data_IF_758262343188
#
_entry.id   IF_758262343188
#
_cell.length_a   1.000
_cell.length_b   1.000
_cell.length_c   1.000
_cell.angle_alpha   90.00
_cell.angle_beta   90.00
_cell.angle_gamma   90.00
#
_symmetry.space_group_name_H-M   'P 1'
#
loop_
_entity.id
_entity.type
_entity.pdbx_description
1 polymer ?
#
# COMPACT_ATOMS: atom_id res chain seq x y z
N UNK A 1 16.80 -17.68 57.55
CA UNK A 1 17.31 -16.06 57.11
C UNK A 1 16.21 -15.99 56.25
N UNK A 2 15.79 -14.60 55.95
CA UNK A 2 15.10 -13.83 55.35
C UNK A 2 15.19 -13.16 54.68
N UNK A 3 15.73 -12.95 52.78
CA UNK A 3 16.75 -12.03 52.61
C UNK A 3 15.52 -11.16 51.69
N UNK A 4 15.85 -10.31 51.19
CA UNK A 4 15.18 -9.26 50.22
C UNK A 4 16.54 -8.50 49.36
N UNK A 5 15.86 -8.85 48.29
CA UNK A 5 16.80 -7.85 46.97
C UNK A 5 16.51 -6.53 46.34
N UNK A 6 16.81 -5.80 46.28
CA UNK A 6 16.49 -4.48 45.77
C UNK A 6 17.62 -4.54 44.92
N UNK A 7 18.40 -3.48 44.77
CA UNK A 7 19.68 -3.68 43.41
C UNK A 7 20.77 -5.00 44.03
N UNK A 8 20.99 -5.27 45.36
CA UNK A 8 22.07 -6.14 46.10
C UNK A 8 20.91 -6.49 47.13
N UNK A 9 21.22 -8.12 47.49
CA UNK A 9 21.00 -9.06 48.74
C UNK A 9 21.50 -8.10 49.90
N UNK A 10 20.66 -6.99 50.56
CA UNK A 10 21.42 -6.16 51.50
C UNK A 10 20.54 -6.02 52.70
N UNK A 11 19.13 -6.75 52.79
CA UNK A 11 18.23 -6.47 53.36
C UNK A 11 17.79 -7.74 53.79
N UNK A 12 17.61 -8.62 55.31
CA UNK A 12 18.05 -9.86 56.06
C UNK A 12 17.78 -10.04 57.17
N UNK A 13 16.29 -10.61 57.42
CA UNK A 13 16.10 -10.98 59.09
C UNK A 13 16.84 -12.27 59.51
N UNK A 14 17.00 -12.47 60.43
CA UNK A 14 17.08 -13.70 61.20
C UNK A 14 17.26 -14.44 62.11
N UNK A 15 16.61 -15.38 62.41
CA UNK A 15 16.17 -16.28 63.30
C UNK A 15 17.12 -17.11 64.05
N UNK A 16 17.39 -17.52 65.06
CA UNK A 16 18.11 -18.51 65.53
C UNK A 16 19.95 -17.85 65.85
N UNK A 17 20.91 -19.05 65.91
CA UNK A 17 22.07 -18.08 65.69
C UNK A 17 22.67 -17.19 64.37
N UNK A 18 22.39 -16.26 64.90
CA UNK A 18 22.78 -15.13 64.41
C UNK A 18 24.20 -14.92 63.26
N UNK A 19 25.03 -15.91 64.25
CA UNK A 19 26.06 -16.18 63.08
C UNK A 19 26.61 -17.36 62.32
N UNK A 20 25.64 -17.94 62.47
CA UNK A 20 24.93 -19.28 61.62
C UNK A 20 25.44 -19.07 59.56
N UNK A 21 25.35 -17.90 59.33
CA UNK A 21 25.47 -17.68 58.44
C UNK A 21 25.83 -15.81 58.56
N UNK A 22 26.97 -15.85 57.77
CA UNK A 22 28.31 -14.66 58.20
C UNK A 22 27.80 -13.29 56.96
N UNK A 23 27.01 -13.39 56.11
CA UNK A 23 26.18 -12.11 55.53
C UNK A 23 26.25 -11.42 55.79
N UNK A 24 26.61 -10.20 55.41
CA UNK A 24 26.18 -8.74 55.81
C UNK A 24 26.73 -8.47 57.46
N UNK A 25 26.88 -6.91 57.09
CA UNK A 25 27.41 -6.41 58.63
C UNK A 25 26.60 -6.84 59.97
N UNK A 26 27.57 -7.31 60.90
CA UNK A 26 26.37 -7.53 62.23
C UNK A 26 25.71 -6.21 62.69
N UNK A 27 24.95 -6.02 62.82
CA UNK A 27 24.29 -5.41 63.69
C UNK A 27 23.59 -4.35 62.81
N UNK A 28 23.36 -4.60 61.81
CA UNK A 28 23.04 -3.57 60.56
C UNK A 28 21.75 -4.01 59.74
N UNK A 29 21.15 -3.27 59.29
CA UNK A 29 19.97 -3.55 58.66
C UNK A 29 20.03 -4.84 57.19
N UNK A 30 21.54 -5.36 57.08
CA UNK A 30 22.00 -6.74 56.19
C UNK A 30 22.06 -8.06 57.22
N UNK A 31 21.93 -7.33 58.84
CA UNK A 31 21.84 -8.68 59.48
C UNK A 31 21.10 -8.51 60.65
N UNK A 32 19.73 -8.01 60.30
CA UNK A 32 18.53 -7.73 61.66
C UNK A 32 18.37 -9.15 61.88
N UNK A 33 18.94 -9.49 63.52
CA UNK A 33 18.27 -10.45 64.16
C UNK A 33 16.86 -10.30 64.39
N UNK A 34 16.16 -11.31 64.68
CA UNK A 34 14.46 -11.29 65.08
C UNK A 34 14.26 -12.13 65.90
N UNK A 35 14.90 -12.57 66.80
CA UNK A 35 14.82 -13.69 67.67
C UNK A 35 15.42 -15.37 67.87
N UNK A 36 14.63 -16.34 68.48
CA UNK A 36 15.23 -17.45 68.25
C UNK A 36 14.55 -17.92 67.33
N UNK A 37 14.82 -19.27 66.98
CA UNK A 37 14.10 -20.48 66.05
C UNK A 37 12.93 -20.75 66.30
N UNK A 38 11.88 -20.84 65.70
CA UNK A 38 10.54 -21.18 65.84
C UNK A 38 10.16 -23.00 66.69
N UNK A 39 9.78 -23.09 67.37
CA UNK A 39 9.96 -24.31 68.13
C UNK A 39 9.34 -25.74 67.03
N UNK A 40 10.00 -26.25 67.41
CA UNK A 40 10.16 -27.71 65.92
C UNK A 40 9.02 -28.12 66.13
N UNK A 41 8.53 -28.63 65.07
CA UNK A 41 6.99 -29.38 64.39
C UNK A 41 6.17 -28.33 65.05
N UNK A 42 6.32 -27.13 64.97
CA UNK A 42 5.00 -26.53 64.47
C UNK A 42 4.87 -25.30 63.72
N UNK A 43 3.78 -24.73 63.01
CA UNK A 43 3.80 -23.69 62.07
C UNK A 43 3.89 -22.43 62.95
N UNK A 44 4.86 -21.66 62.45
CA UNK A 44 4.97 -20.29 63.19
C UNK A 44 4.75 -19.02 62.16
N UNK A 45 4.12 -18.46 61.94
CA UNK A 45 4.00 -16.90 61.34
C UNK A 45 5.20 -16.07 61.93
N UNK A 46 6.18 -16.23 61.04
CA UNK A 46 6.93 -14.69 61.04
C UNK A 46 6.80 -13.54 60.21
N UNK A 47 7.18 -12.61 60.95
CA UNK A 47 6.79 -11.24 60.74
C UNK A 47 7.55 -10.16 61.58
N UNK A 48 7.73 -9.23 60.94
CA UNK A 48 8.76 -8.01 61.19
C UNK A 48 7.91 -6.39 59.93
N UNK A 49 8.34 -5.60 60.59
CA UNK A 49 8.20 -4.37 60.11
C UNK A 49 9.59 -4.14 59.00
N UNK A 50 9.22 -4.32 57.67
CA UNK A 50 10.30 -3.67 56.74
C UNK A 50 11.59 -2.72 56.64
N UNK A 51 11.40 -1.55 57.82
CA UNK A 51 12.43 -1.08 58.18
C UNK A 51 12.96 -1.47 58.96
N UNK A 52 13.30 -2.44 59.59
CA UNK A 52 14.01 -3.54 60.50
C UNK A 52 14.92 -3.67 59.39
N UNK A 53 14.60 -4.23 58.73
CA UNK A 53 15.49 -4.64 57.46
C UNK A 53 16.05 -3.61 56.38
N UNK A 54 15.54 -2.51 56.86
CA UNK A 54 16.23 -1.10 56.18
C UNK A 54 15.57 -0.71 54.81
N UNK A 55 14.08 -1.65 54.85
CA UNK A 55 13.73 -1.24 53.54
C UNK A 55 12.34 -0.30 53.73
N UNK A 56 12.36 1.06 53.17
CA UNK A 56 11.09 1.77 53.30
C UNK A 56 10.65 1.80 52.11
N UNK A 57 9.55 3.00 52.32
CA UNK A 57 8.30 3.10 51.15
C UNK A 57 8.93 3.70 49.96
N UNK A 58 8.47 2.54 48.78
CA UNK A 58 8.69 2.59 47.87
C UNK A 58 10.20 1.82 47.00
N UNK A 59 10.92 1.53 48.01
CA UNK A 59 11.94 0.49 47.87
C UNK A 59 11.28 -0.69 46.42
N UNK A 60 12.22 -0.93 45.44
CA UNK A 60 11.51 -1.98 44.78
C UNK A 60 12.09 -3.15 45.12
N UNK A 61 11.60 -4.32 46.06
CA UNK A 61 12.05 -5.41 45.86
C UNK A 61 11.96 -6.43 44.97
N UNK A 62 12.90 -6.94 43.74
CA UNK A 62 13.39 -7.62 42.87
C UNK A 62 13.64 -8.97 42.88
N UNK A 63 13.43 -9.44 44.17
CA UNK A 63 14.34 -10.76 44.64
C UNK A 63 13.19 -11.24 46.19
N UNK A 64 13.24 -12.10 46.77
CA UNK A 64 13.53 -13.10 48.11
C UNK A 64 13.72 -13.94 48.24
N UNK A 65 14.78 -14.40 48.75
CA UNK A 65 15.39 -16.04 49.10
C UNK A 65 15.03 -16.25 50.78
N UNK A 66 14.65 -17.39 50.93
CA UNK A 66 14.54 -18.08 52.10
C UNK A 66 15.32 -19.59 51.86
N UNK A 67 16.93 -18.76 53.21
CA UNK A 67 18.09 -19.00 53.38
C UNK A 67 17.90 -20.07 54.64
N UNK A 68 18.60 -21.03 54.89
CA UNK A 68 18.55 -22.09 55.71
C UNK A 68 20.08 -22.20 55.97
N UNK A 69 19.94 -22.60 57.41
CA UNK A 69 21.56 -23.56 57.40
C UNK A 69 21.26 -24.60 58.75
N UNK A 70 21.85 -25.94 58.29
CA UNK A 70 21.66 -26.87 58.87
C UNK A 70 20.18 -27.51 59.01
N UNK A 71 19.62 -28.61 59.40
CA UNK A 71 18.35 -29.29 59.83
C UNK A 71 17.53 -29.44 58.05
N UNK A 72 16.51 -29.19 58.78
CA UNK A 72 14.99 -28.99 57.97
C UNK A 72 14.42 -28.33 57.95
N UNK A 73 13.83 -27.24 57.03
CA UNK A 73 12.62 -26.03 57.30
C UNK A 73 11.60 -26.49 56.56
N UNK A 74 10.17 -26.87 56.82
CA UNK A 74 9.32 -26.01 56.08
C UNK A 74 8.67 -24.70 55.52
N UNK A 75 8.44 -24.31 54.59
CA UNK A 75 8.13 -22.90 54.33
C UNK A 75 6.42 -22.84 53.87
N UNK A 76 5.49 -22.17 54.30
CA UNK A 76 4.18 -21.96 53.26
C UNK A 76 3.63 -20.97 52.73
N UNK A 77 3.16 -19.88 53.64
CA UNK A 77 2.86 -18.58 52.88
C UNK A 77 3.95 -17.32 52.74
N UNK A 78 4.28 -16.95 51.99
CA UNK A 78 4.84 -15.62 52.15
C UNK A 78 4.25 -14.36 51.70
N UNK A 79 4.29 -13.32 51.96
CA UNK A 79 3.47 -11.82 51.79
C UNK A 79 4.08 -11.07 52.24
N UNK A 80 3.61 -9.85 52.02
CA UNK A 80 3.82 -8.66 52.52
C UNK A 80 2.20 -7.77 52.54
N UNK A 81 2.33 -7.02 53.84
CA UNK A 81 0.84 -6.27 53.62
C UNK A 81 1.12 -4.93 53.71
N UNK A 82 1.00 -4.25 53.00
CA UNK A 82 1.05 -2.53 53.05
C UNK A 82 -0.16 -1.98 52.20
N UNK A 83 -0.05 -0.86 52.93
CA UNK A 83 -1.07 0.34 52.61
C UNK A 83 -0.63 1.14 51.45
N UNK A 84 -1.37 0.60 50.02
CA UNK A 84 -1.01 1.48 48.83
C UNK A 84 -1.66 2.84 49.18
N UNK A 85 -1.72 4.26 48.30
CA UNK A 85 -1.65 5.46 48.63
C UNK A 85 -1.82 5.87 47.55
N UNK A 86 -3.07 5.39 46.74
CA UNK A 86 -3.55 5.56 45.21
C UNK A 86 -3.34 6.73 44.68
N UNK A 87 -3.04 8.23 45.30
CA UNK A 87 -2.84 9.47 45.05
C UNK A 87 -1.19 9.76 44.36
N UNK A 88 -0.63 8.29 45.15
CA UNK A 88 1.16 8.80 44.45
C UNK A 88 1.66 7.53 43.79
N UNK A 89 0.54 6.48 43.36
CA UNK A 89 0.47 5.57 42.69
C UNK A 89 0.42 5.44 40.81
N UNK A 90 1.48 5.69 40.14
CA UNK A 90 1.70 6.51 38.87
C UNK A 90 0.48 5.66 38.15
N UNK A 91 0.22 4.40 38.25
CA UNK A 91 -0.82 3.34 37.89
C UNK A 91 -2.42 3.47 38.19
N UNK A 92 -2.43 4.59 39.41
CA UNK A 92 -3.66 4.72 39.75
C UNK A 92 -3.86 5.72 39.93
N UNK A 93 -3.30 7.13 39.65
CA UNK A 93 -3.49 8.71 39.14
C UNK A 93 -2.44 9.04 38.51
N UNK A 94 -3.45 9.47 37.60
CA UNK A 94 -2.93 10.53 36.55
C UNK A 94 -1.99 11.71 36.95
N UNK A 95 -2.09 12.26 38.40
CA UNK A 95 -1.14 13.15 38.57
C UNK A 95 0.36 12.80 38.98
N UNK A 96 -0.14 12.06 39.81
CA UNK A 96 1.31 10.71 40.05
C UNK A 96 1.89 10.39 38.76
N UNK A 97 1.44 9.82 37.42
CA UNK A 97 2.07 9.72 36.30
C UNK A 97 2.60 10.57 35.66
N UNK A 98 1.72 11.66 35.93
CA UNK A 98 2.26 13.22 34.97
C UNK A 98 3.40 13.86 35.96
N UNK A 99 3.23 13.94 36.61
CA UNK A 99 4.36 14.31 37.95
C UNK A 99 5.29 13.46 37.98
N UNK A 100 5.60 12.28 37.38
CA UNK A 100 6.28 11.16 37.09
C UNK A 100 7.46 11.68 35.90
N UNK A 101 7.27 12.26 35.00
CA UNK A 101 7.27 12.48 33.59
C UNK A 101 7.63 13.99 33.80
N UNK A 102 7.28 14.97 34.40
CA UNK A 102 7.62 16.24 34.21
C UNK A 102 8.42 16.86 34.22
N UNK A 103 9.63 17.64 33.71
CA UNK A 103 10.55 18.02 33.52
C UNK A 103 11.49 16.63 32.87
N UNK A 104 11.14 15.43 32.77
CA UNK A 104 11.64 14.89 31.63
C UNK A 104 11.95 14.52 30.19
N UNK A 105 12.61 13.82 29.71
CA UNK A 105 12.46 13.48 28.20
C UNK A 105 12.08 11.71 27.96
N UNK A 106 10.90 11.56 28.37
CA UNK A 106 10.71 9.86 28.66
C UNK A 106 10.46 9.21 27.16
N UNK A 107 11.66 8.24 26.84
CA UNK A 107 12.06 8.22 25.64
C UNK A 107 11.07 7.02 25.11
N UNK A 108 10.23 6.12 25.97
CA UNK A 108 9.19 5.14 26.00
C UNK A 108 7.94 5.74 25.89
N UNK A 109 7.88 7.24 25.84
CA UNK A 109 6.92 7.51 25.54
C UNK A 109 6.33 8.07 23.56
N UNK A 110 5.30 7.55 23.61
CA UNK A 110 5.04 8.02 21.98
C UNK A 110 5.36 9.71 21.55
N UNK A 111 6.35 9.84 20.62
CA UNK A 111 6.49 11.30 20.02
C UNK A 111 5.40 12.35 20.10
N UNK A 112 3.87 12.18 20.14
CA UNK A 112 3.21 13.50 20.66
C UNK A 112 3.15 13.65 21.61
N UNK A 113 3.00 12.78 23.03
CA UNK A 113 3.28 12.93 24.63
C UNK A 113 4.33 13.29 25.00
N UNK A 114 5.60 12.54 24.25
CA UNK A 114 6.86 12.55 24.94
C UNK A 114 7.21 14.60 25.03
N UNK A 115 6.52 15.09 23.40
CA UNK A 115 7.26 16.37 23.29
C UNK A 115 6.21 16.94 24.46
N UNK A 116 5.03 16.75 24.64
CA UNK A 116 3.93 17.57 25.68
C UNK A 116 4.90 17.90 26.98
N UNK A 117 5.47 16.88 27.49
CA UNK A 117 6.05 17.01 28.58
C UNK A 117 7.89 17.53 28.23
N UNK A 118 8.57 17.84 27.34
CA UNK A 118 9.57 17.95 26.65
C UNK A 118 9.26 19.86 26.90
N UNK A 119 8.27 20.20 25.70
CA UNK A 119 8.23 21.68 25.63
C UNK A 119 7.10 22.40 25.70
N UNK A 120 6.02 21.98 27.18
CA UNK A 120 5.35 22.46 27.57
C UNK A 120 5.42 22.46 29.25
N UNK A 121 5.25 23.20 29.84
CA UNK A 121 5.06 23.08 31.58
C UNK A 121 3.79 22.94 31.79
N UNK A 122 3.84 22.47 32.97
CA UNK A 122 2.51 21.64 33.57
C UNK A 122 1.40 22.86 33.43
N UNK A 123 1.62 23.92 33.96
CA UNK A 123 1.07 25.46 33.89
C UNK A 123 0.44 25.56 32.74
N UNK A 124 1.10 25.46 31.29
CA UNK A 124 1.04 26.15 30.28
C UNK A 124 0.62 25.71 29.04
N UNK A 125 -0.06 23.82 29.83
CA UNK A 125 -0.74 23.06 28.70
C UNK A 125 -2.18 23.49 28.33
N UNK A 126 -2.10 23.20 27.02
CA UNK A 126 -3.66 23.57 26.23
C UNK A 126 -4.34 22.83 26.79
N UNK A 127 -6.03 22.50 26.74
CA UNK A 127 -6.90 21.82 26.68
C UNK A 127 -7.06 20.77 26.02
N UNK A 128 -6.41 20.67 24.99
CA UNK A 128 -6.08 19.53 23.65
C UNK A 128 -4.51 18.77 24.63
N UNK A 129 -3.92 19.56 25.04
CA UNK A 129 -2.52 18.55 25.24
C UNK A 129 -2.93 17.80 26.08
N UNK A 130 -3.77 18.50 27.67
CA UNK A 130 -4.24 17.67 28.58
C UNK A 130 -5.15 16.73 28.08
N UNK A 131 -6.17 16.85 27.50
CA UNK A 131 -6.85 16.06 27.13
C UNK A 131 -6.02 14.62 26.26
N UNK A 132 -4.91 14.92 25.47
CA UNK A 132 -4.23 13.61 25.01
C UNK A 132 -3.06 13.00 25.95
N UNK A 133 -2.69 13.70 27.04
CA UNK A 133 -1.74 13.37 27.91
C UNK A 133 -2.92 12.20 28.63
N UNK A 134 -4.03 12.36 29.11
CA UNK A 134 -5.06 11.68 30.07
C UNK A 134 -5.71 10.71 28.60
N UNK A 135 -5.83 10.84 27.71
CA UNK A 135 -6.77 9.78 27.12
C UNK A 135 -5.50 8.47 26.72
N UNK A 136 -4.05 8.98 26.70
CA UNK A 136 -2.84 8.49 26.72
C UNK A 136 -3.11 7.30 27.55
N UNK A 137 -2.75 8.30 28.87
CA UNK A 137 -3.17 7.64 30.58
C UNK A 137 -3.97 6.47 30.79
N UNK A 138 -5.19 6.46 30.41
CA UNK A 138 -6.27 6.10 30.73
C UNK A 138 -6.40 4.83 29.98
N UNK A 139 -5.18 4.79 28.18
CA UNK A 139 -5.46 3.77 27.08
C UNK A 139 -4.26 2.69 27.59
N UNK A 140 -2.99 3.40 28.49
CA UNK A 140 -2.22 2.55 28.67
C UNK A 140 -1.49 2.12 29.70
N UNK A 141 -1.76 2.96 30.88
CA UNK A 141 -1.48 3.13 32.08
C UNK A 141 -2.14 3.08 32.98
N UNK A 142 -2.89 3.01 33.02
CA UNK A 142 -3.76 3.37 34.45
C UNK A 142 -4.18 1.78 34.69
N UNK A 143 -4.41 1.19 35.92
CA UNK A 143 -4.88 -0.06 35.82
C UNK A 143 -5.78 -0.64 35.43
N UNK A 144 -6.96 0.43 35.82
CA UNK A 144 -8.53 0.00 35.74
C UNK A 144 -8.95 -0.19 34.50
N UNK A 145 -8.32 0.83 33.52
CA UNK A 145 -8.53 0.59 32.30
C UNK A 145 -8.24 0.27 31.14
N UNK A 146 -6.82 -0.36 31.28
CA UNK A 146 -5.33 -0.36 30.26
C UNK A 146 -5.99 -2.09 29.62
N UNK A 147 -6.53 -3.13 30.42
CA UNK A 147 -7.28 -4.32 30.07
C UNK A 147 -8.29 -4.17 28.79
N UNK A 148 -9.00 -3.64 28.96
CA UNK A 148 -9.99 -3.17 27.99
C UNK A 148 -9.18 -2.17 27.09
N UNK A 149 -8.37 -1.39 27.02
CA UNK A 149 -8.10 -0.55 26.09
C UNK A 149 -7.30 -1.63 25.44
N UNK A 150 -6.55 -2.47 26.10
CA UNK A 150 -5.32 -3.24 25.44
C UNK A 150 -5.93 -3.96 24.33
N UNK A 151 -7.33 -4.36 24.65
CA UNK A 151 -7.81 -5.34 23.33
C UNK A 151 -8.68 -4.48 22.34
N UNK A 152 -9.00 -3.30 22.62
CA UNK A 152 -9.17 -2.28 21.34
C UNK A 152 -8.15 -1.82 20.37
N UNK A 153 -7.08 -1.51 21.74
CA UNK A 153 -6.11 -0.98 20.33
C UNK A 153 -5.23 -2.15 19.81
N UNK A 154 -5.10 -3.48 19.93
CA UNK A 154 -4.85 -4.75 19.35
C UNK A 154 -6.08 -4.91 18.05
N UNK A 155 -7.14 -5.11 18.21
CA UNK A 155 -8.07 -5.19 17.34
C UNK A 155 -7.18 -3.93 16.09
N UNK A 156 -7.41 -2.58 16.57
CA UNK A 156 -7.46 -1.24 15.84
C UNK A 156 -5.98 -1.63 15.09
N UNK A 157 -5.08 -2.29 15.74
CA UNK A 157 -3.51 -1.90 14.90
C UNK A 157 -4.17 -3.09 13.73
N UNK A 158 -4.41 -4.64 14.26
CA UNK A 158 -5.03 -5.83 12.98
C UNK A 158 -6.00 -5.28 12.02
N UNK A 159 -7.22 -4.15 12.35
CA UNK A 159 -7.81 -3.52 11.52
C UNK A 159 -6.93 -2.45 10.49
N UNK A 160 -5.78 -1.73 11.04
CA UNK A 160 -5.26 -0.36 10.25
C UNK A 160 -4.26 -1.44 9.35
N UNK A 161 -3.10 -2.53 10.04
CA UNK A 161 -2.68 -3.90 9.37
C UNK A 161 -3.00 -3.99 7.87
N UNK A 162 -4.06 -4.67 8.20
CA UNK A 162 -5.32 -5.02 6.81
C UNK A 162 -5.56 -4.32 6.17
N UNK A 163 -6.00 -2.49 6.27
CA UNK A 163 -6.16 -1.90 5.36
C UNK A 163 -4.88 -1.46 4.40
N UNK A 164 -3.77 -1.54 5.37
CA UNK A 164 -2.48 -1.21 4.79
C UNK A 164 -1.97 -2.78 3.72
N UNK A 165 -2.69 -3.77 3.94
CA UNK A 165 -2.49 -4.97 2.87
C UNK A 165 -3.40 -5.00 1.70
N UNK A 166 -4.62 -4.16 2.52
CA UNK A 166 -5.32 -3.57 0.84
C UNK A 166 -5.12 -2.86 0.08
N UNK A 167 -4.98 -1.61 0.53
CA UNK A 167 -4.55 -0.65 0.01
C UNK A 167 -2.92 -0.81 -1.14
N UNK A 168 -2.02 -2.04 -0.45
CA UNK A 168 -0.78 -2.11 -0.92
C UNK A 168 -1.50 -3.20 -2.07
N UNK A 169 -1.88 -4.21 -2.20
CA UNK A 169 -2.82 -5.24 -3.21
C UNK A 169 -3.20 -4.71 -4.28
N UNK A 170 -4.01 -3.45 -4.03
CA UNK A 170 -4.29 -2.56 -5.39
C UNK A 170 -3.72 -2.20 -6.46
N UNK A 171 -3.52 -2.78 -7.52
CA UNK A 171 -2.57 -2.41 -8.80
C UNK A 171 -2.87 -1.07 -8.92
N UNK A 172 -1.69 -0.07 -8.49
CA UNK A 172 -1.60 1.14 -8.89
C UNK A 172 -0.69 1.40 -10.65
N UNK A 173 -1.41 2.47 -11.11
CA UNK A 173 -1.02 2.62 -12.74
C UNK A 173 -0.50 4.33 -12.42
N UNK A 174 0.30 4.70 -13.19
CA UNK A 174 1.10 5.82 -13.15
C UNK A 174 0.00 6.59 -14.10
N UNK A 175 -0.53 7.71 -13.65
CA UNK A 175 -1.38 8.75 -14.75
C UNK A 175 -0.52 9.66 -14.87
N UNK A 176 -0.96 10.33 -16.26
CA UNK A 176 0.36 11.74 -16.34
C UNK A 176 -0.73 12.81 -15.79
N UNK A 177 -0.59 13.77 -14.93
CA UNK A 177 -0.85 15.17 -14.75
C UNK A 177 -0.70 16.13 -15.26
N UNK A 178 -0.98 17.05 -15.60
CA UNK A 178 -0.60 18.69 -15.96
C UNK A 178 0.25 18.83 -14.78
N UNK A 179 1.70 19.98 -14.94
CA UNK A 179 2.19 20.38 -13.85
C UNK A 179 1.15 21.93 -14.12
N UNK A 180 1.35 22.18 -12.92
CA UNK A 180 0.51 23.77 -12.46
C UNK A 180 1.00 24.69 -13.43
N UNK A 181 2.43 24.54 -13.56
CA UNK A 181 3.28 25.86 -14.97
C UNK A 181 3.70 24.62 -15.99
N UNK A 182 3.55 24.90 -17.50
CA UNK A 182 3.19 24.16 -18.68
C UNK A 182 4.90 24.31 -18.79
N UNK A 183 5.46 23.39 -19.28
CA UNK A 183 6.90 23.67 -19.84
C UNK A 183 6.48 24.57 -21.35
N UNK A 184 7.76 25.02 -21.81
CA UNK A 184 7.51 26.07 -23.12
C UNK A 184 7.77 24.74 -23.77
N UNK A 185 7.31 24.70 -25.44
CA UNK A 185 7.55 24.27 -26.27
C UNK A 185 7.79 25.08 -27.51
N UNK A 186 8.79 24.14 -28.40
CA UNK A 186 9.13 25.23 -29.42
C UNK A 186 9.05 24.39 -30.74
N UNK A 187 8.74 25.09 -32.09
CA UNK A 187 9.06 23.91 -33.16
C UNK A 187 10.76 24.06 -33.11
N UNK A 188 10.93 22.68 -33.53
CA UNK A 188 12.50 22.49 -34.19
C UNK A 188 12.72 22.63 -35.42
N UNK A 189 13.88 23.20 -36.03
CA UNK A 189 14.55 23.85 -36.97
C UNK A 189 14.84 22.58 -37.40
N UNK A 190 14.54 22.13 -38.55
CA UNK A 190 14.65 21.02 -39.34
C UNK A 190 14.72 19.84 -39.04
N UNK A 191 14.00 19.77 -37.58
CA UNK A 191 13.70 18.88 -36.65
C UNK A 191 15.09 17.93 -35.60
N UNK A 192 15.66 18.99 -35.57
CA UNK A 192 17.11 19.11 -34.69
C UNK A 192 16.92 19.41 -32.99
N UNK A 193 16.44 18.88 -32.26
CA UNK A 193 16.21 18.70 -31.06
C UNK A 193 16.72 19.74 -30.40
N UNK A 194 18.45 20.20 -30.47
CA UNK A 194 19.28 21.18 -30.00
C UNK A 194 18.76 22.47 -30.76
N UNK A 195 17.96 22.60 -31.99
CA UNK A 195 17.70 24.02 -32.40
C UNK A 195 15.99 24.30 -32.47
N UNK A 196 16.07 24.81 -30.94
CA UNK A 196 14.69 25.61 -30.74
C UNK A 196 14.26 27.04 -31.90
N UNK A 197 13.14 26.66 -32.58
CA UNK A 197 12.62 27.48 -33.20
C UNK A 197 11.66 28.80 -32.38
N UNK A 198 10.51 29.00 -32.73
CA UNK A 198 8.84 29.66 -32.60
C UNK A 198 8.53 29.23 -31.53
N UNK A 199 8.16 29.86 -30.29
CA UNK A 199 7.50 29.18 -29.35
C UNK A 199 6.12 29.10 -29.61
N UNK A 200 5.65 27.62 -29.24
CA UNK A 200 4.52 27.40 -29.57
C UNK A 200 3.84 27.18 -28.52
N UNK A 201 1.97 26.79 -28.53
CA UNK A 201 1.14 27.06 -27.43
C UNK A 201 0.46 25.48 -28.11
N UNK A 202 -0.50 25.29 -27.18
CA UNK A 202 -1.36 23.67 -27.56
C UNK A 202 -2.43 25.18 -28.50
N UNK A 203 -2.76 23.66 -29.15
CA UNK A 203 -3.27 23.49 -30.15
C UNK A 203 -3.74 22.59 -31.68
N UNK A 204 -4.18 23.16 -32.64
CA UNK A 204 -4.15 22.03 -33.17
C UNK A 204 -4.21 22.68 -34.96
N UNK A 205 -3.89 21.46 -35.84
CA UNK A 205 -3.09 22.22 -37.17
C UNK A 205 -4.36 22.83 -37.47
N UNK A 206 -3.90 24.42 -38.39
CA UNK A 206 -4.73 25.04 -38.88
C UNK A 206 -5.98 24.73 -40.22
N UNK A 207 -5.43 23.63 -40.96
CA UNK A 207 -6.09 22.87 -41.62
C UNK A 207 -7.25 21.86 -41.46
N UNK A 208 -7.63 21.88 -39.99
CA UNK A 208 -8.22 20.89 -39.69
C UNK A 208 -9.55 22.06 -38.81
N UNK A 209 -10.74 21.89 -38.46
CA UNK A 209 -11.50 23.04 -37.45
C UNK A 209 -11.08 23.32 -36.59
N UNK A 210 -11.02 24.33 -36.17
CA UNK A 210 -10.69 24.82 -34.62
C UNK A 210 -11.17 24.09 -33.21
N UNK A 211 -10.02 23.97 -32.29
CA UNK A 211 -10.22 23.68 -31.60
C UNK A 211 -10.71 24.59 -30.37
N UNK A 212 -12.27 24.17 -30.15
CA UNK A 212 -13.26 24.96 -29.08
C UNK A 212 -13.08 24.54 -27.22
N UNK A 213 -12.07 25.20 -26.70
CA UNK A 213 -11.85 25.15 -25.35
C UNK A 213 -12.66 26.73 -24.58
N UNK A 214 -12.93 26.60 -23.40
CA UNK A 214 -13.81 26.94 -22.58
C UNK A 214 -12.11 28.10 -21.74
N UNK A 215 -10.76 27.85 -22.31
CA UNK A 215 -9.99 28.24 -21.31
C UNK A 215 -8.57 28.05 -22.29
N UNK A 216 -7.34 27.54 -21.72
CA UNK A 216 -6.28 26.95 -21.89
C UNK A 216 -6.93 25.65 -22.44
N UNK A 217 -6.79 24.66 -23.45
CA UNK A 217 -6.80 23.63 -24.34
C UNK A 217 -6.85 22.31 -23.16
N UNK A 218 -6.29 21.73 -23.33
CA UNK A 218 -5.91 20.18 -22.39
C UNK A 218 -6.51 18.99 -23.13
N UNK A 219 -5.82 17.78 -22.99
CA UNK A 219 -6.03 16.57 -23.08
C UNK A 219 -7.57 15.91 -23.64
N UNK A 220 -8.67 16.42 -22.74
CA UNK A 220 -9.89 16.40 -23.09
C UNK A 220 -10.25 16.99 -24.34
N UNK A 221 -9.93 18.25 -24.09
CA UNK A 221 -10.82 19.42 -25.37
C UNK A 221 -10.24 18.34 -26.39
N UNK A 222 -9.01 18.14 -26.83
CA UNK A 222 -8.21 16.95 -27.96
C UNK A 222 -8.89 15.83 -28.04
N UNK A 223 -9.06 15.51 -27.38
CA UNK A 223 -9.82 14.16 -27.64
C UNK A 223 -11.49 14.09 -27.80
N UNK A 224 -11.94 15.22 -27.25
CA UNK A 224 -13.63 15.69 -27.60
C UNK A 224 -13.60 16.28 -29.25
N UNK A 225 -12.10 16.98 -29.76
CA UNK A 225 -12.12 17.76 -31.19
C UNK A 225 -12.03 16.82 -31.70
N UNK A 226 -10.91 15.53 -31.36
CA UNK A 226 -10.57 14.42 -32.36
C UNK A 226 -12.21 13.83 -32.94
N UNK A 227 -12.89 13.19 -32.38
CA UNK A 227 -14.23 12.72 -32.18
C UNK A 227 -15.10 13.51 -32.76
N UNK A 228 -15.59 14.63 -32.75
CA UNK A 228 -16.19 15.78 -32.60
C UNK A 228 -16.71 15.34 -34.51
N UNK A 229 -18.56 15.87 -34.72
CA UNK A 229 -19.10 15.95 -35.87
C UNK A 229 -18.43 16.17 -36.92
N UNK A 230 -17.19 17.26 -36.56
CA UNK A 230 -16.92 18.52 -37.48
C UNK A 230 -15.37 18.03 -37.80
N UNK A 231 -14.94 17.07 -36.93
CA UNK A 231 -13.92 16.90 -37.52
C UNK A 231 -13.78 15.53 -39.14
N UNK A 232 -13.08 15.66 -39.59
CA UNK A 232 -13.43 14.80 -41.40
C UNK A 232 -12.68 13.42 -41.53
N UNK A 233 -11.59 13.19 -40.47
CA UNK A 233 -10.79 12.38 -40.90
C UNK A 233 -11.11 11.17 -39.93
N UNK A 234 -11.36 11.28 -38.68
CA UNK A 234 -11.13 10.08 -37.52
C UNK A 234 -12.10 8.90 -37.64
N UNK A 235 -13.49 9.25 -37.88
CA UNK A 235 -14.26 8.60 -38.60
C UNK A 235 -14.00 7.32 -39.68
N UNK A 236 -13.05 7.89 -40.91
CA UNK A 236 -12.87 7.59 -41.89
C UNK A 236 -11.91 6.80 -41.91
N UNK A 237 -10.64 7.33 -41.03
CA UNK A 237 -9.18 6.65 -41.00
C UNK A 237 -10.13 5.77 -40.13
N UNK A 238 -10.55 5.44 -38.72
CA UNK A 238 -11.10 4.36 -38.11
C UNK A 238 -11.62 3.24 -38.81
N UNK A 239 -12.88 3.44 -39.53
CA UNK A 239 -13.58 2.75 -40.53
C UNK A 239 -12.78 1.99 -41.51
N UNK A 240 -11.55 2.64 -42.05
CA UNK A 240 -11.05 1.98 -42.85
C UNK A 240 -9.76 1.30 -42.25
N UNK A 241 -9.08 1.99 -41.17
CA UNK A 241 -8.26 0.37 -39.98
C UNK A 241 -8.83 -0.97 -39.99
N UNK A 242 -10.19 -0.82 -39.40
CA UNK A 242 -11.00 -1.90 -39.08
C UNK A 242 -11.40 -2.47 -40.22
N UNK A 243 -11.84 -1.54 -41.22
CA UNK A 243 -11.75 -3.02 -42.69
C UNK A 243 -10.66 -3.07 -43.27
N UNK A 244 -9.62 -3.01 -43.29
CA UNK A 244 -8.30 -3.24 -43.61
C UNK A 244 -7.66 -4.78 -42.74
N UNK A 245 -8.05 -4.20 -41.52
CA UNK A 245 -7.94 -5.58 -40.63
C UNK A 245 -8.76 -6.85 -40.67
N UNK A 246 -10.45 -6.61 -41.11
CA UNK A 246 -10.75 -7.81 -41.45
C UNK A 246 -11.28 -8.32 -43.43
N UNK A 247 -10.16 -7.31 -44.10
CA UNK A 247 -10.58 -7.75 -45.62
C UNK A 247 -8.96 -7.68 -46.22
N UNK A 248 -7.91 -7.43 -45.36
CA UNK A 248 -6.67 -7.27 -45.41
C UNK A 248 -5.98 -6.01 -45.99
N UNK A 249 -6.45 -5.80 -47.20
CA UNK A 249 -6.15 -4.45 -47.69
C UNK A 249 -7.63 -3.43 -47.35
N UNK A 250 -6.99 -1.84 -47.03
CA UNK A 250 -7.92 -0.65 -46.60
C UNK A 250 -8.62 0.01 -47.99
N UNK A 251 -9.42 0.26 -47.48
CA UNK A 251 -10.55 0.92 -48.65
C UNK A 251 -9.56 2.35 -49.40
N UNK A 252 -8.81 2.85 -48.50
CA UNK A 252 -7.73 3.83 -48.56
C UNK A 252 -6.40 2.40 -48.06
N UNK A 253 -5.47 2.18 -48.89
CA UNK A 253 -4.37 1.42 -49.50
C UNK A 253 -3.47 1.50 -48.81
N UNK A 254 -3.12 3.02 -48.68
CA UNK A 254 -2.01 3.94 -47.30
C UNK A 254 -2.56 4.43 -45.84
N UNK A 255 -3.03 3.46 -45.38
CA UNK A 255 -3.68 3.65 -43.85
C UNK A 255 -3.01 4.58 -43.09
N UNK A 256 -2.02 5.12 -43.37
CA UNK A 256 -1.30 6.29 -42.12
C UNK A 256 -1.17 7.27 -42.94
N UNK A 257 -1.37 7.24 -44.57
CA UNK A 257 -1.46 8.49 -45.43
C UNK A 257 -3.53 8.94 -46.14
N UNK A 258 -3.68 9.47 -45.64
CA UNK A 258 -5.43 9.97 -46.21
C UNK A 258 -4.69 11.45 -46.65
N UNK A 259 -3.69 11.86 -46.86
CA UNK A 259 -3.72 13.24 -47.73
C UNK A 259 -3.19 12.89 -49.32
N UNK A 260 -2.72 13.76 -49.66
CA UNK A 260 -2.10 14.08 -51.27
C UNK A 260 -1.09 12.90 -51.54
N UNK A 261 -0.36 12.87 -50.83
CA UNK A 261 0.53 11.41 -50.95
C UNK A 261 0.14 9.88 -50.94
N UNK A 262 -1.02 10.07 -50.46
CA UNK A 262 -1.79 8.53 -50.41
C UNK A 262 -2.48 7.96 -51.21
N UNK A 263 -3.35 7.17 -51.70
CA UNK A 263 -3.85 6.36 -52.41
C UNK A 263 -5.39 6.98 -52.27
N UNK A 264 -5.96 7.34 -53.17
CA UNK A 264 -7.17 7.46 -53.62
C UNK A 264 -8.11 5.94 -52.70
N UNK A 265 -9.27 6.29 -52.34
CA UNK A 265 -10.47 5.12 -51.71
C UNK A 265 -10.61 4.09 -53.40
N UNK A 266 -10.76 3.17 -52.67
CA UNK A 266 -11.16 2.27 -53.82
C UNK A 266 -12.69 2.32 -53.83
N UNK A 267 -13.03 2.46 -53.02
CA UNK A 267 -14.75 2.89 -52.50
C UNK A 267 -15.23 4.30 -52.07
N UNK A 268 -15.16 5.08 -52.14
CA UNK A 268 -15.23 6.81 -51.67
C UNK A 268 -16.68 6.48 -50.88
N UNK A 269 -17.69 6.25 -51.12
CA UNK A 269 -19.31 6.30 -50.87
C UNK A 269 -19.02 5.04 -49.65
N UNK A 270 -18.68 4.01 -49.71
CA UNK A 270 -18.22 3.00 -48.68
C UNK A 270 -17.77 3.38 -47.59
N UNK A 271 -16.30 4.02 -48.01
CA UNK A 271 -15.73 4.37 -46.80
C UNK A 271 -16.51 5.52 -45.93
N UNK A 272 -17.52 6.61 -46.90
CA UNK A 272 -17.94 7.48 -46.24
C UNK A 272 -19.33 6.89 -45.36
N UNK A 273 -20.26 6.04 -45.77
CA UNK A 273 -20.81 5.35 -45.55
C UNK A 273 -20.54 4.78 -43.87
N UNK A 274 -19.56 3.47 -43.92
CA UNK A 274 -19.07 3.46 -43.12
C UNK A 274 -18.44 4.31 -41.83
N UNK A 275 -18.10 5.62 -42.20
CA UNK A 275 -17.73 6.52 -41.67
C UNK A 275 -18.76 7.20 -40.58
N UNK A 276 -19.90 7.52 -41.45
CA UNK A 276 -21.20 8.13 -40.82
C UNK A 276 -21.82 6.58 -40.08
N UNK A 277 -22.11 5.60 -40.23
CA UNK A 277 -22.90 4.67 -39.76
C UNK A 277 -21.77 4.72 -38.15
N UNK A 278 -20.58 4.36 -38.26
CA UNK A 278 -19.24 4.28 -36.91
C UNK A 278 -19.63 5.32 -35.57
N UNK A 279 -19.47 6.83 -36.25
CA UNK A 279 -20.35 7.93 -35.43
C UNK A 279 -21.53 8.19 -35.11
N UNK A 280 -22.63 7.91 -35.83
CA UNK A 280 -24.04 7.90 -35.86
C UNK A 280 -24.38 6.26 -34.82
N UNK A 281 -23.76 5.48 -34.78
CA UNK A 281 -23.91 4.67 -34.05
C UNK A 281 -23.51 4.64 -32.52
N UNK A 282 -22.90 5.76 -32.17
CA UNK A 282 -22.14 6.47 -30.66
C UNK A 282 -20.92 5.74 -30.59
N UNK A 283 -19.79 5.57 -31.95
CA UNK A 283 -18.65 4.91 -31.81
C UNK A 283 -18.62 3.48 -31.27
N UNK A 284 -19.62 2.80 -31.59
CA UNK A 284 -19.56 0.78 -31.42
C UNK A 284 -18.85 0.46 -32.38
N UNK A 285 -17.55 0.06 -32.00
CA UNK A 285 -16.34 -0.54 -32.36
C UNK A 285 -17.12 -1.91 -32.68
N UNK A 286 -17.81 -2.82 -31.99
CA UNK A 286 -18.71 -4.10 -32.22
C UNK A 286 -19.73 -3.75 -33.22
N UNK A 287 -20.76 -2.78 -32.89
CA UNK A 287 -21.38 -3.10 -34.14
C UNK A 287 -20.90 -2.95 -35.40
N UNK A 288 -20.11 -1.78 -35.76
CA UNK A 288 -19.60 -1.73 -37.33
C UNK A 288 -18.54 -3.13 -37.50
N UNK A 289 -17.89 -3.91 -36.55
CA UNK A 289 -17.39 -4.67 -37.10
C UNK A 289 -18.17 -6.08 -37.27
N UNK A 290 -19.91 -5.47 -36.75
CA UNK A 290 -20.72 -6.90 -37.08
C UNK A 290 -21.21 -6.88 -38.56
N UNK A 291 -21.33 -5.40 -38.76
CA UNK A 291 -21.80 -4.60 -39.88
C UNK A 291 -20.90 -5.44 -40.75
N UNK A 292 -19.29 -4.99 -40.94
CA UNK A 292 -18.63 -5.84 -42.03
C UNK A 292 -18.77 -7.03 -41.82
N UNK A 293 -18.12 -7.98 -41.02
CA UNK A 293 -18.44 -9.81 -40.92
C UNK A 293 -19.67 -10.23 -41.86
N UNK A 294 -20.64 -9.57 -41.47
CA UNK A 294 -22.04 -10.08 -41.91
C UNK A 294 -22.43 -9.45 -43.53
N UNK A 295 -21.61 -8.70 -43.61
CA UNK A 295 -21.64 -8.27 -45.01
C UNK A 295 -21.58 -9.27 -46.11
N UNK A 296 -22.17 -9.39 -47.70
CA UNK A 296 -21.61 -10.27 -48.03
C UNK A 296 -20.21 -10.71 -48.92
N UNK A 297 -19.73 -9.15 -49.10
CA UNK A 297 -18.13 -9.53 -49.52
C UNK A 297 -17.60 -10.19 -48.49
N UNK A 298 -17.62 -9.89 -46.87
CA UNK A 298 -16.68 -10.84 -46.04
C UNK A 298 -17.07 -12.25 -46.43
N UNK A 299 -18.26 -12.19 -46.74
CA UNK A 299 -18.53 -14.11 -46.84
C UNK A 299 -18.53 -14.64 -48.23
N UNK A 300 -18.00 -14.01 -49.01
CA UNK A 300 -17.13 -14.54 -50.12
C UNK A 300 -16.24 -15.51 -50.08
N UNK A 301 -15.97 -16.23 -51.04
CA UNK A 301 -15.01 -18.05 -51.15
C UNK A 301 -13.32 -17.14 -51.16
N UNK A 302 -12.90 -17.42 -50.36
CA UNK A 302 -11.93 -17.15 -50.82
C UNK A 302 -10.41 -18.04 -51.81
N UNK A 303 -11.01 -19.21 -52.48
CA UNK A 303 -10.87 -19.20 -53.93
C UNK A 303 -10.60 -18.27 -54.36
N UNK A 304 -9.45 -18.72 -55.42
CA UNK A 304 -8.81 -17.77 -56.44
C UNK A 304 -9.11 -18.97 -57.62
N UNK A 305 -9.44 -18.17 -58.35
CA UNK A 305 -8.55 -18.57 -60.35
C UNK A 305 -8.13 -18.09 -61.12
N UNK A 306 -7.42 -18.59 -62.06
CA UNK A 306 -7.06 -17.95 -63.08
C UNK A 306 -7.87 -16.25 -63.54
N UNK A 307 -8.84 -16.29 -63.82
CA UNK A 307 -10.01 -15.33 -64.13
C UNK A 307 -10.06 -13.98 -63.33
N UNK A 308 -10.33 -14.91 -61.93
CA UNK A 308 -10.16 -13.59 -60.91
C UNK A 308 -8.98 -12.84 -61.15
N UNK A 309 -8.14 -13.51 -60.70
CA UNK A 309 -6.24 -12.85 -60.38
C UNK A 309 -6.19 -11.66 -61.39
N UNK A 310 -6.98 -12.34 -62.75
CA UNK A 310 -6.03 -11.68 -64.12
C UNK A 310 -7.19 -10.00 -63.68
N UNK A 311 -8.29 -10.28 -63.18
CA UNK A 311 -9.25 -9.27 -62.96
C UNK A 311 -8.92 -8.32 -62.03
N UNK A 312 -9.05 -9.19 -61.28
CA UNK A 312 -8.60 -8.55 -59.56
C UNK A 312 -7.51 -8.73 -58.78
N UNK A 313 -5.90 -8.86 -59.49
CA UNK A 313 -4.66 -9.26 -58.93
C UNK A 313 -4.84 -9.04 -57.38
N UNK A 314 -4.95 -7.77 -56.80
CA UNK A 314 -4.75 -6.96 -55.56
C UNK A 314 -6.45 -7.07 -54.95
N UNK A 315 -6.74 -7.79 -55.30
CA UNK A 315 -8.40 -7.80 -54.50
C UNK A 315 -9.52 -6.20 -53.64
N UNK A 316 -8.91 -5.64 -54.84
CA UNK A 316 -9.33 -4.24 -54.93
C UNK A 316 -11.03 -4.12 -55.21
N UNK A 317 -11.22 -4.63 -55.51
CA UNK A 317 -12.64 -5.01 -56.11
C UNK A 317 -13.34 -6.10 -55.37
N UNK A 318 -12.58 -6.21 -54.28
CA UNK A 318 -13.69 -7.30 -53.50
C UNK A 318 -14.09 -8.31 -54.30
N UNK A 319 -13.29 -9.29 -55.01
CA UNK A 319 -13.93 -10.18 -55.96
C UNK A 319 -13.94 -11.63 -54.93
N UNK A 320 -13.13 -11.92 -54.07
CA UNK A 320 -12.61 -13.23 -53.25
C UNK A 320 -12.55 -12.70 -51.71
N UNK A 321 -12.61 -13.74 -50.96
CA UNK A 321 -11.92 -13.50 -49.62
C UNK A 321 -10.78 -13.01 -49.40
N UNK A 322 -10.35 -12.71 -48.16
CA UNK A 322 -8.81 -11.82 -48.17
C UNK A 322 -7.57 -13.35 -47.15
N UNK A 323 -6.51 -13.23 -47.85
CA UNK A 323 -5.67 -13.53 -47.23
C UNK A 323 -4.87 -13.27 -46.56
N UNK A 324 -4.48 -13.37 -45.07
CA UNK A 324 -3.95 -12.98 -43.63
C UNK A 324 -2.50 -14.12 -43.50
N UNK A 325 -1.56 -13.20 -43.10
CA UNK A 325 -0.82 -13.66 -42.56
C UNK A 325 -1.12 -13.64 -41.30
N UNK A 326 -0.92 -14.99 -40.41
CA UNK A 326 -1.25 -15.04 -38.87
C UNK A 326 -0.25 -14.03 -38.08
N UNK A 327 -0.56 -13.36 -37.23
CA UNK A 327 0.48 -12.99 -35.60
C UNK A 327 0.94 -13.92 -35.19
N UNK A 328 2.31 -12.85 -34.49
CA UNK A 328 2.45 -14.43 -33.97
C UNK A 328 1.38 -14.78 -32.39
N UNK A 329 1.10 -13.83 -31.81
CA UNK A 329 -0.08 -14.23 -30.77
C UNK A 329 -1.00 -15.24 -31.40
N UNK A 330 -1.37 -14.97 -32.76
CA UNK A 330 -2.20 -15.86 -33.52
C UNK A 330 -2.37 -17.06 -33.80
N UNK A 331 -0.76 -17.14 -34.19
CA UNK A 331 -0.18 -18.27 -34.08
C UNK A 331 -0.22 -19.38 -33.14
N UNK A 332 0.49 -19.07 -31.95
CA UNK A 332 0.16 -19.14 -30.91
C UNK A 332 -1.23 -20.13 -29.92
N UNK A 333 -2.34 -18.90 -30.12
CA UNK A 333 -3.61 -18.99 -29.70
C UNK A 333 -4.13 -20.87 -30.76
N UNK A 334 -3.88 -20.27 -31.81
CA UNK A 334 -4.35 -21.62 -32.83
C UNK A 334 -3.45 -22.74 -32.61
N UNK A 335 -2.07 -22.78 -32.02
CA UNK A 335 -1.53 -24.09 -31.07
C UNK A 335 -1.92 -24.24 -30.16
N UNK A 336 -2.23 -23.46 -29.37
CA UNK A 336 -2.92 -23.82 -28.60
C UNK A 336 -4.37 -24.47 -28.39
N UNK A 337 -4.98 -23.69 -29.28
CA UNK A 337 -6.77 -24.11 -29.87
C UNK A 337 -6.70 -25.84 -30.08
N UNK A 338 -5.37 -25.84 -30.77
CA UNK A 338 -6.03 -27.37 -31.53
C UNK A 338 -5.37 -28.23 -31.00
N UNK A 339 -4.07 -27.76 -29.70
CA UNK A 339 -3.96 -28.99 -28.81
C UNK A 339 -4.87 -29.14 -27.56
N UNK A 340 -6.04 -28.20 -27.82
CA UNK A 340 -7.03 -28.35 -26.55
C UNK A 340 -6.62 -27.24 -25.24
N UNK A 341 -5.10 -27.13 -25.45
CA UNK A 341 -4.49 -26.19 -24.14
C UNK A 341 -4.71 -24.61 -23.77
N UNK A 342 -5.82 -24.18 -24.69
CA UNK A 342 -6.60 -22.74 -24.80
C UNK A 342 -7.17 -22.48 -23.35
N UNK A 343 -6.37 -21.80 -22.54
CA UNK A 343 -7.29 -21.33 -21.38
C UNK A 343 -7.72 -20.13 -21.63
N UNK A 344 -9.56 -19.75 -21.82
CA UNK A 344 -10.50 -18.98 -21.98
C UNK A 344 -10.60 -17.93 -21.05
N UNK A 345 -10.29 -18.05 -19.55
CA UNK A 345 -10.63 -17.66 -18.57
C UNK A 345 -10.21 -16.08 -19.11
N UNK A 346 -10.80 -14.91 -18.78
CA UNK A 346 -10.73 -13.51 -18.76
C UNK A 346 -10.32 -12.85 -17.87
N UNK A 347 -9.00 -11.92 -18.01
CA UNK A 347 -8.17 -11.27 -16.62
C UNK A 347 -7.55 -12.39 -16.20
N UNK A 348 -6.65 -11.51 -14.60
CA UNK A 348 -5.91 -13.12 -13.92
C UNK A 348 -4.39 -12.10 -14.77
N UNK A 349 -3.44 -12.93 -13.63
CA UNK A 349 -1.87 -12.20 -14.25
C UNK A 349 -1.91 -12.69 -15.32
N UNK A 350 -0.84 -11.80 -16.36
CA UNK A 350 -0.30 -12.16 -17.65
C UNK A 350 0.84 -13.46 -17.64
N UNK A 351 0.30 -13.87 -18.85
CA UNK A 351 0.99 -15.28 -19.16
C UNK A 351 2.26 -14.85 -19.67
N UNK A 352 3.63 -15.74 -18.76
CA UNK A 352 4.69 -15.21 -19.39
C UNK A 352 5.19 -16.67 -20.37
N UNK A 353 5.25 -16.50 -21.56
CA UNK A 353 5.58 -17.35 -22.88
C UNK A 353 6.96 -17.95 -22.39
N UNK A 354 7.70 -18.83 -22.99
CA UNK A 354 8.38 -19.64 -23.15
C UNK A 354 9.52 -19.20 -23.36
N UNK A 355 10.63 -18.51 -22.74
CA UNK A 355 11.70 -17.68 -23.40
C UNK A 355 13.26 -18.22 -23.58
N UNK A 356 13.62 -18.97 -24.68
CA UNK A 356 14.67 -19.05 -24.89
C UNK A 356 16.09 -19.03 -23.90
N UNK A 357 17.00 -19.86 -23.04
CA UNK A 357 18.08 -19.15 -23.01
C UNK A 357 18.60 -17.84 -23.47
N UNK A 358 19.45 -16.82 -22.90
CA UNK A 358 20.42 -16.11 -23.12
C UNK A 358 19.45 -14.70 -24.32
N UNK A 359 18.32 -14.95 -24.55
CA UNK A 359 17.91 -13.96 -25.22
C UNK A 359 17.62 -12.49 -24.97
N UNK A 360 18.42 -12.52 -23.51
CA UNK A 360 18.80 -11.05 -23.33
C UNK A 360 20.82 -10.76 -22.85
N UNK A 361 21.07 -11.55 -23.56
CA UNK A 361 22.71 -11.25 -23.90
C UNK A 361 23.24 -10.38 -25.03
N UNK A 362 23.23 -9.14 -24.63
CA UNK A 362 24.23 -8.33 -25.87
C UNK A 362 25.34 -9.39 -26.54
N UNK A 363 24.60 -9.13 -27.93
CA UNK A 363 25.58 -9.84 -29.08
C UNK A 363 26.83 -9.31 -29.30
#
# INVERSE_FOLDING_TARGET
MLQYRTDEWKHRAVWGNADAIDWGAKGTTQRAHRGALPEAGKWVRLEFEASVVGLKPGDKVAGIAFTQFGGRVGWDQAGATGRLDPANDPTQSLAAWTRRHEGKDPGELPGPIREIFRSTAATNRTPAQVAALRAHYLARESAATRPRFAELLAEGESIRKRRGELEASVPSSFVWRDLDKPRDSFVMQRGAYDRPGEKVTRGVPAAFPPLRAGGTPNRLDLARWLVSDEHPLTARVAANRYWQQFFGTGLVKTADDFGSQGQPPSHPELLDWLAVQYRAGGWDTKALVRLMVTSHAYRQDSRVTPALLERDPENRWLARGPRFRLEAEQIRDNALSVSGLLDRRMGGRGVKTYQPPNIWEPV
#
